data_IF_576932348415
#
_entry.id   IF_576932348415
#
_cell.length_a   1.000
_cell.length_b   1.000
_cell.length_c   1.000
_cell.angle_alpha   90.00
_cell.angle_beta   90.00
_cell.angle_gamma   90.00
#
_symmetry.space_group_name_H-M   'P 1'
#
loop_
_entity.id
_entity.type
_entity.pdbx_description
1 polymer ?
#
# COMPACT_ATOMS: atom_id res chain seq x y z
N UNK A 1 -2.83 -21.65 -7.35
CA UNK A 1 -3.02 -20.92 -6.16
C UNK A 1 -2.54 -19.31 -6.48
N UNK A 2 -3.85 -19.10 -6.37
CA UNK A 2 -3.84 -17.18 -5.90
C UNK A 2 -3.04 -16.83 -4.43
N UNK A 3 -1.58 -16.33 -4.33
CA UNK A 3 -0.95 -15.39 -4.04
C UNK A 3 -1.75 -14.22 -3.27
N UNK A 4 -2.11 -14.07 -2.26
CA UNK A 4 -2.15 -13.07 -1.51
C UNK A 4 -1.32 -12.43 -1.38
N UNK A 5 -0.81 -11.81 -2.26
CA UNK A 5 0.43 -10.47 -1.96
C UNK A 5 0.05 -9.55 -1.44
N UNK A 6 0.44 -9.04 -0.41
CA UNK A 6 0.16 -7.68 0.31
C UNK A 6 0.78 -6.64 -1.03
N UNK A 7 -0.13 -5.83 -1.49
CA UNK A 7 1.03 -4.84 -2.20
C UNK A 7 2.07 -4.03 -1.73
N UNK A 8 3.33 -4.12 -1.99
CA UNK A 8 4.22 -3.33 -1.15
C UNK A 8 4.13 -1.55 -1.40
N UNK A 9 3.24 -1.47 -2.25
CA UNK A 9 2.58 0.10 -2.58
C UNK A 9 1.70 0.66 -1.64
N UNK A 10 1.24 0.16 -0.33
CA UNK A 10 0.15 -0.49 0.60
C UNK A 10 1.01 0.30 1.96
N UNK A 11 2.24 -0.30 1.84
CA UNK A 11 2.68 -0.16 3.36
C UNK A 11 3.21 1.11 3.74
N UNK A 12 3.14 1.75 4.92
CA UNK A 12 3.78 3.17 4.95
C UNK A 12 5.02 3.06 5.55
N UNK A 13 6.04 3.73 4.92
CA UNK A 13 7.18 3.82 4.19
C UNK A 13 7.69 4.52 5.57
N UNK A 14 6.93 5.29 7.11
CA UNK A 14 7.24 5.46 8.29
C UNK A 14 7.53 4.04 9.04
N UNK A 15 6.79 3.07 9.20
CA UNK A 15 6.87 1.85 9.59
C UNK A 15 7.96 1.28 9.75
N UNK A 16 8.86 1.62 8.49
CA UNK A 16 10.08 1.01 7.99
C UNK A 16 11.23 1.30 8.79
N UNK A 17 11.98 0.35 9.66
CA UNK A 17 12.90 0.72 9.96
C UNK A 17 14.80 0.00 8.77
N UNK A 18 14.20 -0.97 7.73
CA UNK A 18 15.40 -1.51 7.09
C UNK A 18 14.59 -1.95 6.47
N UNK A 19 15.16 -2.21 5.23
CA UNK A 19 14.82 -3.28 3.67
C UNK A 19 16.07 -4.16 3.23
N UNK A 20 16.08 -5.33 4.18
CA UNK A 20 17.06 -6.11 3.65
C UNK A 20 16.70 -7.10 1.82
N UNK A 21 17.80 -6.86 1.18
CA UNK A 21 17.40 -7.44 -0.12
C UNK A 21 17.99 -8.43 -0.31
N UNK A 22 17.61 -9.91 0.08
CA UNK A 22 18.61 -10.98 0.00
C UNK A 22 18.19 -11.38 -2.23
N UNK A 23 19.81 -11.68 -2.71
CA UNK A 23 19.98 -12.06 -3.79
C UNK A 23 20.48 -13.11 -3.87
N UNK A 24 19.70 -14.27 -4.68
CA UNK A 24 19.90 -16.03 -4.69
C UNK A 24 19.26 -16.65 -3.86
N UNK A 25 20.57 -16.84 -3.07
CA UNK A 25 20.22 -17.31 -1.42
C UNK A 25 19.72 -16.59 -0.51
N UNK A 26 18.63 -17.39 -0.05
CA UNK A 26 17.87 -16.90 1.21
C UNK A 26 17.57 -17.83 2.36
N UNK A 27 18.03 -17.09 3.49
CA UNK A 27 18.16 -17.68 5.02
C UNK A 27 16.76 -18.72 5.03
N UNK A 28 17.25 -19.52 5.77
CA UNK A 28 15.99 -20.54 5.56
C UNK A 28 15.02 -20.18 6.82
N UNK A 29 15.30 -19.25 7.89
CA UNK A 29 14.29 -18.31 8.57
C UNK A 29 13.35 -17.36 7.35
N UNK A 30 12.93 -17.25 6.42
CA UNK A 30 13.05 -16.39 5.49
C UNK A 30 11.42 -17.31 4.68
N UNK A 31 11.70 -18.44 4.92
CA UNK A 31 10.90 -19.38 3.70
C UNK A 31 12.07 -19.99 2.68
N UNK A 32 11.61 -21.12 2.64
CA UNK A 32 11.85 -22.22 1.77
C UNK A 32 11.69 -22.18 0.07
N UNK A 33 10.56 -21.51 -0.23
CA UNK A 33 10.13 -21.51 -1.76
C UNK A 33 10.54 -20.29 -2.34
N UNK A 34 12.13 -19.55 -2.17
CA UNK A 34 12.36 -17.98 -2.31
C UNK A 34 12.93 -18.66 -3.53
N UNK A 35 12.53 -19.13 -4.72
CA UNK A 35 14.08 -19.26 -5.72
C UNK A 35 14.56 -18.16 -6.20
N UNK A 36 14.36 -17.14 -6.55
CA UNK A 36 15.32 -15.84 -6.90
C UNK A 36 15.50 -15.03 -5.73
N UNK A 37 15.43 -15.24 -4.82
CA UNK A 37 15.77 -13.79 -3.57
C UNK A 37 14.78 -13.40 -2.78
N UNK A 38 14.67 -12.37 -1.87
CA UNK A 38 13.47 -11.83 -0.80
C UNK A 38 13.91 -10.79 -0.15
N UNK A 39 12.82 -9.82 -0.53
CA UNK A 39 12.93 -8.77 0.30
C UNK A 39 12.37 -8.89 1.55
N UNK A 40 12.87 -8.75 2.58
CA UNK A 40 12.27 -8.19 4.27
C UNK A 40 12.45 -7.36 4.43
N UNK A 41 11.16 -6.91 5.01
CA UNK A 41 11.30 -5.68 5.12
C UNK A 41 10.92 -5.78 6.89
N UNK A 42 11.94 -4.90 7.67
CA UNK A 42 11.95 -4.91 9.23
C UNK A 42 11.58 -3.41 9.64
N UNK A 43 10.33 -3.46 10.72
CA UNK A 43 9.75 -2.42 10.69
C UNK A 43 10.30 -1.99 12.64
N UNK A 44 10.28 -1.29 12.34
CA UNK A 44 11.06 -0.11 13.80
C UNK A 44 9.89 -0.83 15.12
N UNK A 45 11.37 -1.45 15.88
CA UNK A 45 10.81 -2.07 16.91
C UNK A 45 11.44 -1.29 18.64
N UNK A 46 10.85 0.22 17.87
CA UNK A 46 11.46 1.19 19.32
C UNK A 46 10.42 0.33 20.83
N UNK A 47 10.69 0.53 22.14
CA UNK A 47 9.67 0.61 22.85
C UNK A 47 9.49 1.49 23.93
N UNK A 48 9.43 2.36 23.24
CA UNK A 48 8.41 3.82 23.31
C UNK A 48 6.79 4.09 23.23
N UNK A 49 5.99 4.95 23.68
CA UNK A 49 5.23 4.86 23.20
C UNK A 49 5.16 6.28 22.24
N UNK A 50 5.18 6.06 20.89
CA UNK A 50 5.10 6.74 20.04
C UNK A 50 3.26 7.29 18.73
N UNK A 51 3.38 8.58 18.68
CA UNK A 51 2.43 8.89 17.55
C UNK A 51 2.89 9.17 16.15
N UNK A 52 2.68 8.41 14.70
CA UNK A 52 3.25 9.08 14.00
C UNK A 52 1.93 9.08 12.88
N UNK A 53 2.07 10.31 12.67
CA UNK A 53 0.69 11.02 11.52
C UNK A 53 1.70 11.85 10.47
N UNK A 54 1.02 11.35 9.23
CA UNK A 54 1.59 12.34 8.23
C UNK A 54 0.55 12.19 7.03
N UNK A 55 0.09 13.43 6.42
CA UNK A 55 -0.27 13.63 5.42
C UNK A 55 -0.17 14.50 4.28
N UNK A 56 -0.39 14.27 2.65
CA UNK A 56 0.22 14.64 1.59
C UNK A 56 -0.18 14.72 1.01
N UNK A 57 -0.60 15.72 -0.17
CA UNK A 57 -1.44 16.27 -0.89
C UNK A 57 -0.25 16.39 -2.48
N UNK A 58 -0.54 15.53 -3.48
CA UNK A 58 0.13 15.53 -4.83
C UNK A 58 -0.71 15.71 -5.92
N UNK A 59 -0.39 16.07 -6.92
CA UNK A 59 -1.00 16.18 -8.27
C UNK A 59 -1.86 15.38 -8.90
N UNK A 60 -2.85 15.96 -9.52
CA UNK A 60 -4.20 14.87 -9.79
C UNK A 60 -4.90 14.55 -8.76
N UNK A 61 -5.13 15.60 -7.60
CA UNK A 61 -6.26 15.15 -6.95
C UNK A 61 -5.69 13.89 -5.70
N UNK A 62 -3.92 13.89 -5.56
CA UNK A 62 -3.85 12.64 -4.85
C UNK A 62 -3.58 13.15 -3.79
N UNK A 63 -4.26 12.04 -2.59
CA UNK A 63 -4.18 12.79 -1.17
C UNK A 63 -3.88 11.47 -0.57
N UNK A 64 -2.94 11.68 -0.07
CA UNK A 64 -2.38 10.41 1.07
C UNK A 64 -2.08 10.58 2.95
N UNK A 65 -2.74 9.50 3.46
CA UNK A 65 -2.65 9.98 4.71
C UNK A 65 -2.14 8.52 5.38
N UNK A 66 -1.46 8.81 6.48
CA UNK A 66 -0.80 7.43 7.48
C UNK A 66 -0.68 7.73 8.73
N UNK A 67 -1.57 6.70 9.66
CA UNK A 67 -0.94 6.59 10.85
C UNK A 67 -0.29 5.41 11.38
N UNK A 68 0.75 5.95 12.09
CA UNK A 68 1.44 4.72 13.55
C UNK A 68 1.17 5.03 14.96
N UNK A 69 0.68 4.23 15.49
CA UNK A 69 1.03 4.72 16.36
C UNK A 69 1.34 3.30 17.36
N UNK A 70 2.56 3.65 18.56
CA UNK A 70 2.57 2.23 19.47
C UNK A 70 2.45 2.76 20.82
N UNK A 71 1.69 1.65 21.38
CA UNK A 71 1.56 2.27 23.27
C UNK A 71 2.09 0.87 23.92
N UNK A 72 2.76 1.12 25.04
CA UNK A 72 3.38 0.04 25.97
C UNK A 72 2.99 0.20 27.33
N UNK A 73 2.47 -0.36 28.02
CA UNK A 73 2.53 -0.14 29.15
C UNK A 73 3.36 -0.85 29.89
N UNK A 74 4.48 -0.75 30.64
CA UNK A 74 5.46 -0.91 31.48
C UNK A 74 5.32 -2.02 32.26
N UNK A 75 4.20 -2.07 33.16
CA UNK A 75 3.63 -2.81 34.17
C UNK A 75 3.16 -4.33 33.60
N UNK A 76 2.17 -4.28 32.52
CA UNK A 76 1.69 -5.08 32.37
C UNK A 76 2.76 -5.88 31.08
N UNK A 77 3.68 -5.45 30.70
CA UNK A 77 4.40 -4.95 29.35
C UNK A 77 3.08 -5.38 27.97
N UNK A 78 1.78 -4.96 27.99
CA UNK A 78 1.15 -5.08 27.19
C UNK A 78 1.88 -4.32 25.70
N UNK A 79 1.65 -4.21 24.83
CA UNK A 79 2.43 -3.49 23.10
C UNK A 79 0.45 -3.47 22.23
N UNK A 80 0.19 -2.48 21.97
CA UNK A 80 -0.26 -2.37 20.86
C UNK A 80 0.14 -1.31 19.73
N UNK A 81 -0.30 -1.82 18.74
CA UNK A 81 0.56 -1.02 17.43
C UNK A 81 -0.60 -1.09 16.37
N UNK A 82 -1.57 0.34 16.59
CA UNK A 82 -2.31 0.44 15.06
C UNK A 82 -1.56 0.99 14.10
N UNK A 83 -1.59 0.79 12.80
CA UNK A 83 -1.66 1.18 11.55
C UNK A 83 -2.52 1.43 10.35
N UNK A 84 -3.04 2.32 10.30
CA UNK A 84 -3.57 2.63 9.45
C UNK A 84 -3.10 3.38 7.45
N UNK A 85 -3.61 3.49 6.31
CA UNK A 85 -2.51 4.00 6.08
C UNK A 85 -4.28 4.46 4.38
N UNK A 86 -4.48 5.36 3.99
CA UNK A 86 -4.94 5.76 3.24
C UNK A 86 -4.54 6.50 1.92
N UNK A 87 -4.66 6.02 0.69
CA UNK A 87 -4.37 6.61 -0.81
C UNK A 87 -5.41 7.02 -1.22
N UNK A 88 -5.41 8.02 -2.27
CA UNK A 88 -6.60 8.03 -2.67
C UNK A 88 -6.36 8.97 -4.26
N UNK A 89 -5.79 8.74 -5.44
CA UNK A 89 -5.64 9.55 -6.79
C UNK A 89 -6.45 9.68 -7.93
N UNK A 90 -7.12 10.72 -8.59
CA UNK A 90 -7.88 10.96 -9.19
C UNK A 90 -7.32 10.68 -10.76
N UNK A 91 -6.28 10.98 -10.64
CA UNK A 91 -5.25 10.42 -12.04
C UNK A 91 -5.56 11.27 -13.51
N UNK A 92 -6.45 12.38 -13.01
CA UNK A 92 -7.08 13.00 -13.87
C UNK A 92 -6.46 14.35 -15.00
N UNK A 93 -4.97 13.87 -15.31
CA UNK A 93 -4.19 14.36 -15.90
C UNK A 93 -4.39 14.35 -17.50
N UNK A 94 -3.80 15.54 -17.91
CA UNK A 94 -4.24 15.63 -19.27
C UNK A 94 -2.99 14.66 -20.47
N UNK A 95 -3.66 14.19 -20.99
CA UNK A 95 -3.71 13.10 -22.47
C UNK A 95 -3.17 13.89 -23.74
N UNK A 96 -1.66 14.00 -24.16
CA UNK A 96 -1.47 14.60 -25.62
C UNK A 96 -2.03 14.15 -26.53
N UNK A 97 -2.23 14.27 -27.76
CA UNK A 97 -2.34 13.56 -29.18
C UNK A 97 -2.60 12.57 -29.11
N UNK A 98 -4.16 12.28 -28.82
CA UNK A 98 -5.15 11.14 -28.19
C UNK A 98 -5.68 11.11 -29.50
N UNK A 99 -5.56 10.01 -30.35
CA UNK A 99 -6.50 9.86 -31.70
C UNK A 99 -7.55 9.45 -31.23
N UNK A 100 -8.53 10.35 -31.43
CA UNK A 100 -10.25 10.15 -30.99
C UNK A 100 -10.89 10.70 -32.62
N UNK A 101 -11.28 9.47 -32.96
CA UNK A 101 -12.92 9.55 -34.09
C UNK A 101 -13.63 10.36 -33.83
N UNK A 102 -13.28 11.96 -35.39
CA UNK A 102 -14.09 12.73 -35.66
C UNK A 102 -15.52 12.49 -36.42
N UNK A 103 -16.96 12.41 -36.17
CA UNK A 103 -18.13 12.11 -36.72
C UNK A 103 -17.90 13.40 -37.75
N UNK A 104 -17.48 14.56 -38.02
CA UNK A 104 -17.63 15.58 -38.80
C UNK A 104 -16.75 15.68 -39.90
N UNK A 105 -15.58 15.31 -39.84
CA UNK A 105 -14.74 14.86 -40.84
C UNK A 105 -14.40 13.52 -41.01
N UNK A 106 -15.19 12.68 -40.44
CA UNK A 106 -14.88 11.08 -40.86
C UNK A 106 -13.31 10.93 -40.87
N UNK A 107 -12.72 11.04 -39.79
CA UNK A 107 -11.29 10.69 -39.87
C UNK A 107 -11.00 10.70 -38.22
N UNK A 108 -9.43 10.23 -37.86
CA UNK A 108 -9.11 10.37 -36.75
C UNK A 108 -8.17 11.35 -36.50
N UNK A 109 -8.64 12.55 -35.53
CA UNK A 109 -7.61 13.39 -35.51
C UNK A 109 -7.04 13.46 -33.94
N UNK A 110 -5.99 13.75 -33.64
CA UNK A 110 -5.31 14.12 -32.36
C UNK A 110 -5.57 15.23 -31.36
N UNK A 111 -6.18 15.21 -30.34
CA UNK A 111 -6.63 16.25 -29.61
C UNK A 111 -5.90 15.83 -28.22
N UNK A 112 -6.07 17.20 -27.65
CA UNK A 112 -5.85 16.47 -26.16
C UNK A 112 -7.20 16.55 -24.96
N UNK A 113 -7.11 15.25 -24.20
CA UNK A 113 -8.07 14.70 -23.79
C UNK A 113 -7.51 14.56 -22.30
N UNK A 114 -8.14 14.75 -21.02
CA UNK A 114 -8.47 14.40 -19.67
C UNK A 114 -8.63 13.14 -19.84
N UNK A 115 -7.66 12.52 -19.26
CA UNK A 115 -7.78 11.36 -18.63
C UNK A 115 -9.66 10.94 -17.41
N UNK A 116 -9.83 10.30 -17.78
CA UNK A 116 -11.16 9.57 -16.64
C UNK A 116 -10.94 8.13 -16.30
N UNK A 117 -11.94 7.85 -15.53
CA UNK A 117 -11.80 6.32 -14.57
C UNK A 117 -10.75 6.12 -14.70
N UNK A 118 -9.42 6.50 -13.98
CA UNK A 118 -8.45 6.10 -13.10
C UNK A 118 -8.20 6.31 -12.07
N UNK A 119 -9.46 6.46 -11.43
CA UNK A 119 -9.03 6.72 -10.05
C UNK A 119 -8.82 5.62 -9.36
N UNK A 120 -7.68 5.78 -8.27
CA UNK A 120 -7.08 4.90 -7.94
C UNK A 120 -7.58 4.97 -5.92
N UNK A 121 -8.46 3.92 -5.08
CA UNK A 121 -8.00 4.48 -4.17
C UNK A 121 -7.72 3.32 -3.09
N UNK A 122 -6.34 3.07 -1.99
CA UNK A 122 -6.23 2.29 -1.06
C UNK A 122 -6.59 2.95 -0.06
N UNK A 123 -6.80 1.23 0.88
CA UNK A 123 -7.11 1.63 2.36
C UNK A 123 -6.38 0.37 2.98
N UNK A 124 -5.37 0.52 4.09
CA UNK A 124 -4.42 -0.37 4.59
C UNK A 124 -5.24 -0.34 6.15
N UNK A 125 -4.71 -1.50 7.07
CA UNK A 125 -5.06 -1.24 8.10
C UNK A 125 -4.61 -2.57 8.82
N UNK A 126 -4.12 -2.19 9.87
CA UNK A 126 -2.52 -3.36 11.11
C UNK A 126 -3.35 -3.02 12.50
N UNK A 127 -3.68 -4.01 13.13
CA UNK A 127 -3.82 -3.84 14.75
C UNK A 127 -2.79 -5.33 15.17
N UNK A 128 -1.89 -5.15 15.68
CA UNK A 128 -0.99 -5.76 16.27
C UNK A 128 -0.53 -5.70 17.85
N UNK A 129 -1.56 -6.49 18.32
CA UNK A 129 -1.51 -6.64 20.15
C UNK A 129 -0.42 -7.76 20.81
N UNK A 130 -0.06 -7.31 21.26
CA UNK A 130 0.85 -8.35 22.14
C UNK A 130 1.89 -8.03 23.81
N UNK A 131 2.57 -9.05 23.94
CA UNK A 131 3.15 -8.99 25.56
C UNK A 131 4.49 -8.98 25.17
N UNK A 132 5.28 -8.51 26.18
CA UNK A 132 6.82 -8.47 25.75
C UNK A 132 7.83 -8.51 27.48
N UNK A 133 8.42 -9.65 27.37
CA UNK A 133 9.23 -9.47 28.87
C UNK A 133 8.38 -10.28 29.94
N UNK A 134 7.95 -11.51 29.76
CA UNK A 134 6.56 -12.02 30.36
C UNK A 134 7.52 -13.52 30.52
N UNK A 135 7.77 -13.89 32.15
CA UNK A 135 8.25 -15.45 32.86
C UNK A 135 8.21 -16.53 31.54
N UNK A 136 6.82 -16.61 30.27
CA UNK A 136 6.52 -17.26 29.84
C UNK A 136 7.16 -17.94 28.30
N UNK A 137 7.01 -16.00 27.81
CA UNK A 137 7.96 -15.56 26.44
C UNK A 137 8.49 -14.22 26.60
N UNK A 138 9.84 -14.46 25.80
CA UNK A 138 10.69 -12.95 25.37
C UNK A 138 9.52 -11.75 24.77
N UNK A 139 8.70 -12.34 24.08
CA UNK A 139 7.78 -11.98 22.70
C UNK A 139 6.44 -12.85 22.97
N UNK A 140 5.33 -12.17 22.58
CA UNK A 140 3.92 -13.11 21.81
C UNK A 140 3.17 -11.88 21.30
N UNK A 141 2.79 -11.76 19.95
CA UNK A 141 2.15 -11.13 19.20
C UNK A 141 1.34 -11.38 18.74
N UNK A 142 -0.26 -10.87 18.69
CA UNK A 142 -0.86 -11.53 17.73
C UNK A 142 -1.31 -10.04 16.94
N UNK A 143 -1.33 -10.62 15.26
CA UNK A 143 -1.78 -9.45 14.40
C UNK A 143 -2.51 -9.89 13.43
N UNK A 144 -3.56 -8.54 13.23
CA UNK A 144 -5.02 -8.68 12.21
C UNK A 144 -4.42 -7.65 11.04
N UNK A 145 -4.76 -8.18 9.65
CA UNK A 145 -4.21 -6.91 8.82
C UNK A 145 -5.55 -6.79 7.69
N UNK A 146 -6.37 -5.71 7.47
CA UNK A 146 -6.78 -5.41 6.14
C UNK A 146 -6.57 -4.36 5.20
N UNK A 147 -6.84 -4.77 3.99
CA UNK A 147 -6.19 -4.42 2.84
C UNK A 147 -7.18 -3.96 1.93
N UNK A 148 -7.91 -3.24 1.17
CA UNK A 148 -8.17 -2.76 0.04
C UNK A 148 -7.45 -2.17 -1.16
N UNK A 149 -8.09 -2.65 -2.38
CA UNK A 149 -7.29 -1.77 -3.22
C UNK A 149 -8.17 -1.70 -4.42
N UNK A 150 -9.22 -0.51 -4.55
CA UNK A 150 -10.04 0.19 -5.69
C UNK A 150 -9.04 0.88 -6.91
N UNK A 151 -8.89 0.20 -8.03
CA UNK A 151 -8.41 1.04 -9.27
C UNK A 151 -9.36 1.04 -10.24
N UNK A 152 -9.73 1.86 -11.14
CA UNK A 152 -10.06 2.07 -12.02
C UNK A 152 -9.17 2.32 -13.55
N UNK A 153 -9.47 1.33 -14.34
CA UNK A 153 -8.52 1.41 -15.71
C UNK A 153 -9.11 1.69 -16.78
N UNK A 154 -8.79 2.41 -17.23
CA UNK A 154 -9.00 3.06 -18.52
C UNK A 154 -8.33 2.28 -19.63
N UNK A 155 -9.23 1.49 -20.32
CA UNK A 155 -8.40 0.84 -21.76
C UNK A 155 -9.32 1.79 -22.86
N UNK A 156 -8.39 1.80 -24.20
CA UNK A 156 -8.35 2.59 -24.83
C UNK A 156 -8.90 3.92 -25.06
N UNK A 157 -9.38 4.74 -26.15
CA UNK A 157 -9.25 6.29 -26.33
C UNK A 157 -10.63 6.35 -26.01
N UNK A 158 -11.10 6.74 -24.96
CA UNK A 158 -12.16 7.89 -24.38
C UNK A 158 -13.44 6.97 -23.70
N UNK A 159 -13.63 5.76 -24.45
CA UNK A 159 -14.95 5.49 -23.26
C UNK A 159 -14.94 3.89 -23.21
N UNK A 160 -14.58 2.93 -22.81
CA UNK A 160 -14.24 2.12 -22.14
C UNK A 160 -14.10 2.25 -20.49
N UNK A 161 -14.93 1.58 -19.81
CA UNK A 161 -14.53 1.16 -18.15
C UNK A 161 -14.44 0.66 -17.77
N UNK A 162 -13.32 -0.36 -17.60
CA UNK A 162 -12.89 -1.35 -17.34
C UNK A 162 -12.46 -1.45 -15.49
N UNK A 163 -13.45 -1.84 -14.40
CA UNK A 163 -13.14 -1.58 -13.27
C UNK A 163 -12.50 -3.31 -12.78
N UNK A 164 -11.21 -2.98 -12.38
CA UNK A 164 -10.61 -4.30 -11.31
C UNK A 164 -10.93 -3.75 -10.14
N UNK A 165 -11.77 -4.88 -9.61
CA UNK A 165 -11.92 -5.30 -7.96
C UNK A 165 -11.15 -6.16 -7.16
N UNK A 166 -10.12 -5.68 -6.77
CA UNK A 166 -9.18 -6.88 -6.75
C UNK A 166 -9.53 -6.78 -4.57
N UNK A 167 -9.71 -8.15 -4.75
CA UNK A 167 -10.72 -8.80 -2.76
C UNK A 167 -9.42 -9.25 -2.62
#
# INVERSE_FOLDING_TARGET
TKGSGVSLANLPVNIIDRIEIYKGVVPASLGTDALGGAINIITKQEKKNYLDVSYGIGSFHTHKADLNAQFVEPRTGLIIKPTFGVNYSKNDYMMRDVEVWDEDSRKYILTNRKRFHDDYFSLFGQMEIGFANKSWADAFFVSASYSKVDKELQTGSVQSKVCLLYT
#
